data_IF_655439418275
#
_entry.id   IF_655439418275
#
_cell.length_a   1.000
_cell.length_b   1.000
_cell.length_c   1.000
_cell.angle_alpha   90.00
_cell.angle_beta   90.00
_cell.angle_gamma   90.00
#
_symmetry.space_group_name_H-M   'P 1'
#
loop_
_entity.id
_entity.type
_entity.pdbx_description
1 polymer ?
#
# COMPACT_ATOMS: atom_id res chain seq x y z
N UNK A 1 37.49 -14.58 -24.69
CA UNK A 1 36.05 -14.28 -24.67
C UNK A 1 34.40 -13.96 -24.22
N UNK A 2 34.32 -15.86 -23.89
CA UNK A 2 33.22 -16.08 -23.38
C UNK A 2 33.27 -15.52 -21.66
N UNK A 3 34.42 -15.49 -21.24
CA UNK A 3 34.22 -14.54 -19.56
C UNK A 3 34.19 -13.04 -19.55
N UNK A 4 34.37 -12.34 -20.66
CA UNK A 4 34.10 -10.90 -20.82
C UNK A 4 32.15 -10.99 -21.13
N UNK A 5 31.64 -11.91 -21.88
CA UNK A 5 30.25 -11.79 -22.44
C UNK A 5 29.58 -12.43 -21.38
N UNK A 6 30.05 -13.46 -19.83
CA UNK A 6 29.46 -13.82 -18.95
C UNK A 6 29.62 -11.52 -18.09
N UNK A 7 30.60 -11.56 -17.82
CA UNK A 7 30.58 -10.13 -17.07
C UNK A 7 29.54 -9.22 -17.48
N UNK A 8 29.76 -9.21 -19.19
CA UNK A 8 28.81 -7.95 -19.28
C UNK A 8 27.23 -8.53 -19.23
N UNK A 9 26.86 -10.16 -19.46
CA UNK A 9 25.42 -10.35 -18.80
C UNK A 9 25.12 -9.98 -17.63
N UNK A 10 25.48 -10.21 -16.45
CA UNK A 10 25.74 -10.07 -15.33
C UNK A 10 25.48 -8.56 -14.78
N UNK A 11 26.45 -7.69 -15.31
CA UNK A 11 26.31 -6.21 -15.79
C UNK A 11 24.83 -6.03 -15.81
N UNK A 12 24.14 -6.13 -17.21
CA UNK A 12 22.76 -5.99 -17.36
C UNK A 12 21.77 -6.52 -16.40
N UNK A 13 22.21 -7.79 -16.08
CA UNK A 13 21.23 -8.61 -14.91
C UNK A 13 20.91 -7.30 -13.66
N UNK A 14 22.00 -6.94 -13.55
CA UNK A 14 22.07 -6.39 -11.85
C UNK A 14 21.40 -4.81 -12.27
N UNK A 15 22.03 -4.38 -13.09
CA UNK A 15 21.01 -3.06 -13.34
C UNK A 15 19.39 -3.32 -13.89
N UNK A 16 19.09 -4.39 -14.46
CA UNK A 16 17.99 -4.86 -14.68
C UNK A 16 17.08 -5.24 -13.39
N UNK A 17 17.44 -6.18 -12.66
CA UNK A 17 17.05 -6.13 -10.81
C UNK A 17 16.92 -4.97 -10.04
N UNK A 18 18.30 -3.69 -10.27
CA UNK A 18 18.12 -2.43 -9.69
C UNK A 18 16.92 -1.84 -9.95
N UNK A 19 16.20 -1.83 -11.56
CA UNK A 19 15.22 -1.41 -12.07
C UNK A 19 13.97 -1.65 -11.21
N UNK A 20 13.96 -3.26 -11.72
CA UNK A 20 12.23 -3.96 -11.00
C UNK A 20 12.56 -3.51 -9.45
N UNK A 21 13.27 -3.84 -8.86
CA UNK A 21 13.32 -3.29 -7.14
C UNK A 21 13.03 -1.94 -6.84
N UNK A 22 13.30 -0.79 -7.81
CA UNK A 22 12.78 0.53 -7.52
C UNK A 22 11.24 0.48 -8.26
N UNK A 23 10.99 -0.44 -9.46
CA UNK A 23 9.01 -0.21 -10.20
C UNK A 23 8.64 -1.13 -8.78
N UNK A 24 9.30 -1.65 -8.06
CA UNK A 24 8.28 -2.60 -6.90
C UNK A 24 8.02 -2.13 -5.56
N UNK A 25 9.01 -0.85 -5.68
CA UNK A 25 8.83 0.37 -4.23
C UNK A 25 8.19 1.40 -4.84
N UNK A 26 7.94 1.98 -6.01
CA UNK A 26 6.67 3.14 -6.69
C UNK A 26 5.42 2.13 -6.33
N UNK A 27 4.96 0.89 -7.22
CA UNK A 27 4.11 0.48 -7.16
C UNK A 27 3.07 0.03 -5.80
N UNK A 28 4.50 -0.03 -4.89
CA UNK A 28 3.70 -0.52 -3.35
C UNK A 28 3.23 0.78 -2.59
N UNK A 29 4.30 1.57 -3.03
CA UNK A 29 3.40 3.43 -2.78
C UNK A 29 2.15 3.80 -3.22
N UNK A 30 2.18 3.74 -4.25
CA UNK A 30 1.09 4.10 -5.47
C UNK A 30 -0.16 3.29 -5.08
N UNK A 31 -0.17 1.64 -4.89
CA UNK A 31 -1.63 1.21 -3.76
C UNK A 31 -1.32 0.83 -2.78
N UNK A 32 -0.44 1.87 -2.18
CA UNK A 32 -1.13 2.48 -0.39
C UNK A 32 -1.39 3.38 -0.59
N UNK A 33 -1.14 4.60 -1.16
CA UNK A 33 -1.45 5.76 -1.96
C UNK A 33 -3.55 5.64 -2.30
N UNK A 34 -3.51 4.69 -3.39
CA UNK A 34 -4.66 4.31 -3.79
C UNK A 34 -6.18 4.18 -2.79
N UNK A 35 -5.48 2.83 -1.82
CA UNK A 35 -6.22 2.21 -0.49
C UNK A 35 -6.25 3.61 0.55
N UNK A 36 -5.47 4.54 0.79
CA UNK A 36 -5.67 5.30 1.98
C UNK A 36 -6.40 6.44 1.72
N UNK A 37 -6.76 7.03 -0.31
CA UNK A 37 -7.76 7.77 -0.32
C UNK A 37 -9.28 7.13 -0.72
N UNK A 38 -9.26 6.11 -1.21
CA UNK A 38 -10.59 5.15 -1.53
C UNK A 38 -11.17 5.22 -0.01
N UNK A 39 -10.61 4.88 1.05
CA UNK A 39 -10.62 4.55 2.04
C UNK A 39 -11.34 5.89 2.59
N UNK A 40 -10.66 6.90 2.72
CA UNK A 40 -10.90 8.20 3.07
C UNK A 40 -11.96 8.71 2.47
N UNK A 41 -12.31 8.56 1.39
CA UNK A 41 -13.42 9.14 0.74
C UNK A 41 -14.65 8.03 1.02
N UNK A 42 -14.56 6.81 1.20
CA UNK A 42 -15.53 6.09 1.95
C UNK A 42 -16.08 6.35 2.99
N UNK A 43 -15.03 7.15 4.12
CA UNK A 43 -15.63 7.20 5.12
C UNK A 43 -16.49 8.72 5.15
N UNK A 44 -15.80 9.78 3.77
CA UNK A 44 -16.66 11.12 4.02
C UNK A 44 -18.23 10.72 3.10
N UNK A 45 -18.36 9.28 2.76
CA UNK A 45 -19.55 9.19 2.20
C UNK A 45 -20.27 8.36 3.58
N UNK A 46 -20.18 7.95 4.01
CA UNK A 46 -20.49 7.68 5.71
C UNK A 46 -21.27 8.52 6.60
N UNK A 47 -20.49 9.40 6.50
CA UNK A 47 -20.55 10.59 7.35
C UNK A 47 -21.69 11.62 6.45
N UNK A 48 -21.78 11.89 5.19
CA UNK A 48 -22.79 12.54 4.67
C UNK A 48 -24.07 11.48 4.66
N UNK A 49 -24.14 9.64 4.53
CA UNK A 49 -25.42 9.44 4.64
C UNK A 49 -26.04 9.29 6.46
N UNK A 50 -24.68 9.12 7.16
CA UNK A 50 -25.76 8.86 8.87
C UNK A 50 -25.41 10.62 9.45
N UNK A 51 -25.72 11.53 9.11
CA UNK A 51 -25.26 13.10 9.79
C UNK A 51 -25.37 12.29 11.74
N UNK A 52 -26.24 11.93 12.16
CA UNK A 52 -26.09 11.30 13.45
C UNK A 52 -25.23 10.83 14.22
N UNK A 53 -24.43 10.21 13.27
CA UNK A 53 -22.98 9.11 13.38
C UNK A 53 -22.14 9.58 14.87
N UNK A 54 -22.16 9.28 15.12
CA UNK A 54 -20.24 9.80 16.39
C UNK A 54 -18.99 9.89 15.29
N UNK A 55 -19.10 10.93 14.72
CA UNK A 55 -17.63 11.25 13.99
C UNK A 55 -16.43 11.11 14.94
N UNK A 56 -16.65 11.11 16.21
CA UNK A 56 -14.69 10.86 17.21
C UNK A 56 -14.57 9.45 16.76
N UNK A 57 -15.74 8.99 17.21
CA UNK A 57 -16.00 7.50 16.93
C UNK A 57 -15.22 6.76 15.45
N UNK A 58 -16.22 7.42 15.03
CA UNK A 58 -15.92 7.07 13.11
C UNK A 58 -14.43 7.46 12.65
N UNK A 59 -14.09 8.33 13.17
CA UNK A 59 -12.42 8.57 13.05
C UNK A 59 -11.10 7.83 13.51
N UNK A 60 -11.95 6.84 14.24
CA UNK A 60 -10.72 5.00 15.12
C UNK A 60 -10.65 4.57 14.14
N UNK A 61 -11.79 4.47 12.87
CA UNK A 61 -11.85 3.47 11.71
C UNK A 61 -10.28 3.44 10.79
N UNK A 62 -9.39 2.07 10.61
CA UNK A 62 -8.51 2.15 10.26
C UNK A 62 -8.26 1.11 9.01
N UNK A 63 -7.75 1.87 7.65
CA UNK A 63 -8.29 0.62 6.70
C UNK A 63 -6.93 -0.62 6.92
N UNK A 64 -5.85 -0.17 8.19
CA UNK A 64 -4.52 -1.28 8.02
C UNK A 64 -5.49 -1.92 9.17
N UNK A 65 -6.20 -2.10 9.83
CA UNK A 65 -6.50 -2.87 10.75
C UNK A 65 -7.87 -3.99 10.27
N UNK A 66 -7.46 -5.17 11.64
CA UNK A 66 -8.67 -5.96 11.56
C UNK A 66 -9.50 -5.83 12.25
N UNK A 67 -10.68 -6.39 12.27
CA UNK A 67 -11.46 -6.75 13.55
C UNK A 67 -11.57 -7.84 14.03
N UNK A 68 -11.48 -8.11 14.95
CA UNK A 68 -11.36 -9.11 15.97
C UNK A 68 -11.95 -9.28 17.57
N UNK A 69 -13.04 -10.09 17.88
CA UNK A 69 -13.96 -9.70 18.79
C UNK A 69 -14.55 -8.17 18.78
N UNK A 70 -14.72 -7.82 18.07
CA UNK A 70 -15.50 -6.51 17.72
C UNK A 70 -14.54 -4.96 17.82
N UNK A 71 -12.81 -5.40 17.43
CA UNK A 71 -12.07 -4.47 18.13
C UNK A 71 -11.02 -4.50 16.88
N UNK A 72 -10.84 -3.10 16.70
CA UNK A 72 -9.68 -3.03 15.58
C UNK A 72 -8.33 -3.37 15.88
N UNK A 73 -7.84 -4.09 15.42
CA UNK A 73 -6.53 -4.55 15.97
C UNK A 73 -5.47 -4.96 14.87
N UNK A 74 -4.38 -4.63 14.92
CA UNK A 74 -3.32 -4.45 13.51
C UNK A 74 -3.19 -5.81 12.98
N UNK A 75 -3.18 -6.26 11.84
CA UNK A 75 -2.94 -7.08 11.08
C UNK A 75 -1.33 -7.74 11.31
N UNK A 76 -1.67 -9.07 11.83
CA UNK A 76 0.05 -9.70 12.62
C UNK A 76 0.76 -10.65 11.67
#
# INVERSE_FOLDING_TARGET
KEKNEAVLSIGTLADEKARLENDINELQLCAANQYDEGFAFAIEQVKLLFPDLDVERLGEADAMKQIVDGKLVPYV
#
